data_IF_135753344329
#
_entry.id   IF_135753344329
#
_cell.length_a   1.000
_cell.length_b   1.000
_cell.length_c   1.000
_cell.angle_alpha   90.00
_cell.angle_beta   90.00
_cell.angle_gamma   90.00
#
_symmetry.space_group_name_H-M   'P 1'
#
loop_
_entity.id
_entity.type
_entity.pdbx_description
1 polymer ?
#
# COMPACT_ATOMS: atom_id res chain seq x y z
N UNK A 1 -55.24 7.14 64.16
CA UNK A 1 -53.78 7.79 64.10
C UNK A 1 -52.71 7.20 63.26
N UNK A 2 -52.67 6.58 62.13
CA UNK A 2 -51.57 5.71 61.60
C UNK A 2 -50.36 6.59 61.45
N UNK A 3 -48.81 6.56 61.97
CA UNK A 3 -47.49 7.17 61.44
C UNK A 3 -47.44 6.21 60.81
N UNK A 4 -47.13 6.69 59.32
CA UNK A 4 -46.55 5.67 57.90
C UNK A 4 -44.82 6.32 58.06
N UNK A 5 -44.16 5.31 58.51
CA UNK A 5 -42.56 5.34 58.39
C UNK A 5 -42.18 5.13 56.96
N UNK A 6 -41.66 6.47 56.45
CA UNK A 6 -40.96 6.64 55.00
C UNK A 6 -39.68 6.11 55.62
N UNK A 7 -39.36 5.25 55.08
CA UNK A 7 -37.83 4.70 55.10
C UNK A 7 -37.20 4.86 53.84
N UNK A 8 -36.28 6.01 53.83
CA UNK A 8 -35.40 6.72 53.07
C UNK A 8 -34.23 5.71 52.71
N UNK A 9 -34.29 4.71 51.29
CA UNK A 9 -33.18 3.86 51.39
C UNK A 9 -31.58 4.82 50.29
N UNK A 10 -31.30 5.38 51.68
CA UNK A 10 -29.88 5.77 50.65
C UNK A 10 -29.40 4.41 50.17
N UNK A 11 -29.24 5.14 48.93
CA UNK A 11 -28.41 3.97 47.70
C UNK A 11 -27.03 4.40 48.06
N UNK A 12 -26.11 3.69 49.05
CA UNK A 12 -24.85 4.14 48.67
C UNK A 12 -24.23 3.91 46.97
N UNK A 13 -24.16 4.66 46.44
CA UNK A 13 -23.28 4.80 44.80
C UNK A 13 -22.44 4.42 45.59
N UNK A 14 -21.42 2.99 45.12
CA UNK A 14 -20.29 2.20 45.59
C UNK A 14 -19.03 3.11 44.60
N UNK A 15 -18.74 3.92 45.08
CA UNK A 15 -17.45 4.51 43.70
C UNK A 15 -16.85 3.16 43.68
N UNK A 16 -16.36 3.58 42.05
CA UNK A 16 -14.93 2.71 41.48
C UNK A 16 -13.88 2.76 42.01
N UNK A 17 -13.42 1.00 42.41
CA UNK A 17 -12.24 1.51 42.58
C UNK A 17 -11.07 2.31 41.89
N UNK A 18 -10.10 3.34 41.90
CA UNK A 18 -9.55 4.53 41.26
C UNK A 18 -9.21 4.08 40.51
N UNK A 19 -8.38 2.76 40.06
CA UNK A 19 -8.11 2.15 39.02
C UNK A 19 -8.88 1.70 37.83
N UNK A 20 -9.98 1.05 38.30
CA UNK A 20 -11.05 0.69 37.40
C UNK A 20 -12.07 2.50 36.82
N UNK A 21 -11.44 2.99 37.83
CA UNK A 21 -12.19 4.67 37.41
C UNK A 21 -11.38 5.03 36.40
N UNK A 22 -10.18 5.05 36.73
CA UNK A 22 -8.78 5.79 35.51
C UNK A 22 -9.22 4.96 34.07
N UNK A 23 -8.96 3.50 34.49
CA UNK A 23 -9.42 2.62 33.11
C UNK A 23 -10.62 2.93 32.61
N UNK A 24 -11.45 2.76 32.80
CA UNK A 24 -12.92 4.06 32.20
C UNK A 24 -12.69 5.27 31.65
N UNK A 25 -12.24 6.11 32.28
CA UNK A 25 -11.93 7.30 31.83
C UNK A 25 -10.68 6.85 30.19
N UNK A 26 -9.65 6.26 30.33
CA UNK A 26 -8.88 6.23 29.02
C UNK A 26 -9.66 5.16 27.97
N UNK A 27 -10.94 4.31 28.66
CA UNK A 27 -11.10 3.59 27.53
C UNK A 27 -12.10 4.55 26.59
N UNK A 28 -13.08 5.45 27.28
CA UNK A 28 -14.23 6.17 27.16
C UNK A 28 -13.47 7.24 25.82
N UNK A 29 -11.98 7.87 26.24
CA UNK A 29 -11.02 8.71 25.44
C UNK A 29 -10.74 7.79 24.79
N UNK A 30 -10.51 7.27 24.77
CA UNK A 30 -10.01 6.10 23.35
C UNK A 30 -10.77 5.44 22.56
N UNK A 31 -12.13 5.59 22.99
CA UNK A 31 -13.53 5.28 22.04
C UNK A 31 -13.68 6.48 21.31
N UNK A 32 -13.48 7.58 22.55
CA UNK A 32 -14.16 8.79 21.54
C UNK A 32 -12.89 9.56 20.53
N UNK A 33 -11.47 8.95 20.54
CA UNK A 33 -10.56 9.17 19.57
C UNK A 33 -10.95 8.74 18.21
N UNK A 34 -11.02 7.36 18.44
CA UNK A 34 -11.79 6.47 17.52
C UNK A 34 -12.55 6.88 16.35
N UNK A 35 -13.71 7.17 17.33
CA UNK A 35 -14.95 7.87 16.72
C UNK A 35 -15.01 8.91 16.00
N UNK A 36 -14.40 9.73 16.16
CA UNK A 36 -14.05 11.15 15.80
C UNK A 36 -12.54 11.16 14.38
N UNK A 37 -12.31 9.93 13.80
CA UNK A 37 -11.66 9.50 12.99
C UNK A 37 -12.31 9.75 11.79
N UNK A 38 -11.79 10.96 11.01
CA UNK A 38 -12.37 11.07 9.37
C UNK A 38 -12.05 9.87 8.57
N UNK A 39 -12.40 9.74 7.18
CA UNK A 39 -11.75 8.69 6.62
C UNK A 39 -10.55 9.38 6.01
N UNK A 40 -9.25 8.71 6.46
CA UNK A 40 -8.63 9.13 5.85
C UNK A 40 -7.03 8.15 5.12
N UNK A 41 -5.91 8.53 4.75
CA UNK A 41 -4.81 7.95 4.49
C UNK A 41 -3.87 8.76 4.84
N UNK A 42 -2.99 7.45 4.98
CA UNK A 42 -0.84 8.13 5.27
C UNK A 42 -0.26 7.20 4.34
N UNK A 43 0.88 7.56 3.70
CA UNK A 43 1.94 6.82 3.35
C UNK A 43 2.47 6.10 4.46
N UNK A 44 2.68 4.26 4.23
CA UNK A 44 3.26 3.78 4.98
C UNK A 44 4.54 3.28 4.00
N UNK A 45 5.63 3.63 4.63
CA UNK A 45 7.01 2.79 4.56
C UNK A 45 6.75 1.70 5.75
N UNK A 46 7.49 0.57 5.18
CA UNK A 46 7.88 -0.25 5.58
C UNK A 46 9.47 -1.37 5.01
N UNK A 47 10.50 -0.65 6.14
CA UNK A 47 11.70 -1.80 6.21
C UNK A 47 11.38 -3.00 6.74
N UNK A 48 11.51 -4.14 5.88
CA UNK A 48 11.73 -5.27 6.45
C UNK A 48 13.38 -6.51 6.11
N UNK A 49 13.11 -6.36 7.47
CA UNK A 49 14.65 -6.52 7.88
C UNK A 49 14.80 -8.40 8.26
N UNK A 50 15.77 -8.99 7.54
CA UNK A 50 15.73 -10.72 7.96
C UNK A 50 16.86 -10.99 9.34
N UNK A 51 17.11 -11.94 9.95
CA UNK A 51 18.30 -12.24 10.24
C UNK A 51 18.02 -13.97 10.48
N UNK A 52 18.60 -14.50 9.86
CA UNK A 52 18.77 -15.97 9.61
C UNK A 52 19.18 -16.66 11.20
N UNK A 53 19.26 -17.58 11.38
CA UNK A 53 19.05 -18.53 11.71
C UNK A 53 21.29 -18.63 12.29
N UNK A 54 21.67 -18.36 11.20
CA UNK A 54 23.09 -18.53 11.46
C UNK A 54 23.74 -17.30 11.45
N UNK A 55 23.03 -16.31 11.42
CA UNK A 55 23.48 -14.91 11.09
C UNK A 55 23.51 -14.30 12.70
N UNK A 56 24.31 -13.40 13.00
CA UNK A 56 24.06 -12.67 14.47
C UNK A 56 23.87 -11.08 13.86
N UNK A 57 23.13 -11.06 12.83
CA UNK A 57 22.27 -9.56 12.17
C UNK A 57 21.73 -9.72 11.39
N UNK A 58 21.08 -8.72 12.03
CA UNK A 58 19.77 -8.66 10.50
C UNK A 58 20.01 -7.79 9.23
N UNK A 59 19.83 -8.03 8.21
CA UNK A 59 19.93 -7.62 7.04
C UNK A 59 18.49 -6.90 6.14
N UNK A 60 18.72 -5.80 6.04
CA UNK A 60 17.31 -4.99 5.50
C UNK A 60 17.39 -6.20 3.85
N UNK A 61 16.05 -6.40 3.92
CA UNK A 61 15.26 -7.21 3.18
C UNK A 61 14.93 -6.44 1.66
N UNK A 62 14.22 -5.27 1.52
CA UNK A 62 13.62 -4.42 0.84
C UNK A 62 12.89 -3.58 1.28
N UNK A 63 12.68 -2.64 1.16
CA UNK A 63 11.45 -1.19 1.03
C UNK A 63 10.23 -1.16 0.54
N UNK A 64 9.33 -0.96 1.25
CA UNK A 64 8.03 -0.89 0.83
C UNK A 64 7.00 0.19 1.19
N UNK A 65 6.59 1.17 0.31
CA UNK A 65 5.42 2.26 0.43
C UNK A 65 4.18 1.97 -0.10
N UNK A 66 3.46 2.31 0.83
CA UNK A 66 1.95 1.67 0.72
C UNK A 66 1.34 3.22 1.09
N UNK A 67 -0.11 3.02 0.40
CA UNK A 67 -1.24 4.26 0.33
C UNK A 67 -1.72 3.44 1.44
N UNK A 68 -1.98 3.82 2.81
CA UNK A 68 -2.81 2.70 3.89
C UNK A 68 -3.91 3.68 4.04
N UNK A 69 -4.68 3.40 3.75
CA UNK A 69 -6.70 4.17 4.45
C UNK A 69 -7.30 3.54 5.17
N UNK A 70 -7.83 4.53 6.21
CA UNK A 70 -9.14 3.81 6.88
C UNK A 70 -10.60 4.97 6.41
N UNK A 71 -10.79 3.82 5.73
CA UNK A 71 -12.61 4.26 4.99
C UNK A 71 -13.81 3.56 5.78
N UNK A 72 -15.00 4.20 6.56
CA UNK A 72 -15.75 3.56 6.97
C UNK A 72 -15.41 2.49 7.54
N UNK A 73 -14.19 2.43 9.01
CA UNK A 73 -14.26 1.28 9.58
C UNK A 73 -13.52 0.14 9.32
N UNK A 74 -12.70 0.26 8.02
CA UNK A 74 -11.89 -0.63 7.24
C UNK A 74 -10.40 0.27 7.06
N UNK A 75 -9.64 -0.80 7.07
CA UNK A 75 -8.32 -0.15 6.46
C UNK A 75 -8.65 -1.18 4.93
N UNK A 76 -7.68 -0.33 3.83
CA UNK A 76 -7.42 -0.51 2.50
C UNK A 76 -6.30 -0.41 2.54
N UNK A 77 -5.56 -0.89 1.46
CA UNK A 77 -4.22 -0.33 1.35
C UNK A 77 -4.01 -0.64 -0.42
N UNK A 78 -3.28 0.21 -0.85
CA UNK A 78 -2.65 0.51 -2.72
C UNK A 78 -0.94 0.60 -2.37
N UNK A 79 -0.78 0.34 -3.13
CA UNK A 79 0.99 0.92 -4.02
C UNK A 79 1.00 2.26 -4.05
N UNK A 80 1.88 3.18 -3.92
CA UNK A 80 2.49 4.43 -3.59
C UNK A 80 1.87 4.82 -5.21
N UNK A 81 0.88 5.65 -5.07
CA UNK A 81 -0.01 6.45 -6.45
C UNK A 81 -0.97 5.39 -6.69
N UNK A 82 -0.86 4.45 -6.30
CA UNK A 82 -2.11 3.69 -6.97
C UNK A 82 -3.59 3.69 -6.55
N UNK A 83 -4.07 3.45 -7.22
CA UNK A 83 -5.23 3.22 -6.71
C UNK A 83 -5.62 2.22 -5.23
N UNK A 84 -6.49 2.84 -3.86
CA UNK A 84 -6.73 2.49 -3.10
C UNK A 84 -7.73 1.43 -3.25
N UNK A 85 -7.84 0.14 -2.79
CA UNK A 85 -8.71 -1.05 -3.17
C UNK A 85 -8.87 -1.93 -2.46
N UNK A 86 -7.25 -2.66 -1.77
CA UNK A 86 -7.43 -3.94 -1.23
C UNK A 86 -7.32 -3.85 0.13
N UNK A 87 -8.54 -4.67 0.76
CA UNK A 87 -8.57 -4.85 1.71
C UNK A 87 -7.23 -5.58 2.46
N UNK A 88 -6.49 -6.18 1.80
CA UNK A 88 -5.36 -7.66 2.53
C UNK A 88 -4.23 -7.18 1.58
N UNK A 89 -3.37 -6.84 2.15
CA UNK A 89 -1.77 -6.43 2.34
C UNK A 89 -1.09 -6.96 1.36
N UNK A 90 -1.35 -8.57 1.59
CA UNK A 90 -0.42 -9.78 1.02
C UNK A 90 -1.15 -9.79 -0.65
N UNK A 91 -2.18 -9.18 -1.24
CA UNK A 91 -2.38 -9.19 -2.38
C UNK A 91 -1.35 -8.11 -3.15
N UNK A 92 -1.16 -7.31 -2.62
CA UNK A 92 0.12 -6.08 -2.95
C UNK A 92 1.82 -6.57 -2.85
N UNK A 93 2.05 -7.53 -1.62
CA UNK A 93 3.20 -7.09 -0.93
C UNK A 93 3.17 -8.65 -0.54
N UNK A 94 4.38 -9.72 -1.26
CA UNK A 94 4.86 -10.93 -0.74
C UNK A 94 5.98 -11.16 0.57
N UNK A 95 5.85 -12.10 1.30
CA UNK A 95 6.46 -12.17 2.61
C UNK A 95 6.33 -12.08 3.82
N UNK A 96 6.70 -11.88 4.71
CA UNK A 96 6.60 -11.21 5.94
C UNK A 96 5.78 -9.78 5.94
N UNK A 97 4.81 -9.89 6.61
CA UNK A 97 4.13 -7.98 6.40
C UNK A 97 2.76 -8.37 7.50
N UNK A 98 2.88 -6.90 8.29
CA UNK A 98 1.19 -7.07 9.22
C UNK A 98 0.34 -6.35 8.63
N UNK A 99 -1.05 -6.63 8.77
CA UNK A 99 -1.92 -5.89 8.66
C UNK A 99 -2.88 -5.20 10.23
N UNK A 100 -3.80 -4.23 10.32
CA UNK A 100 -4.27 -4.23 11.18
C UNK A 100 -3.92 -3.03 12.39
N UNK A 101 -2.80 -2.82 12.17
CA UNK A 101 -1.47 -2.32 12.97
C UNK A 101 -2.33 -0.62 12.80
N UNK A 102 -2.77 -0.44 11.85
CA UNK A 102 -3.40 1.30 11.13
C UNK A 102 -4.47 1.84 12.53
N UNK A 103 -5.50 1.08 12.53
CA UNK A 103 -6.60 1.08 13.02
C UNK A 103 -7.04 0.04 14.26
N UNK A 104 -7.23 -0.95 13.25
CA UNK A 104 -7.68 -1.98 13.91
C UNK A 104 -7.68 -3.12 14.90
N UNK A 105 -6.59 -2.62 15.29
CA UNK A 105 -5.84 -3.27 16.90
C UNK A 105 -6.73 -2.54 18.13
N UNK A 106 -6.12 -1.42 17.68
CA UNK A 106 -6.85 -0.32 19.09
C UNK A 106 -8.31 -0.21 18.76
N UNK A 107 -9.36 -0.74 17.83
CA UNK A 107 -10.72 -0.69 18.06
C UNK A 107 -11.25 -2.28 18.41
N UNK A 108 -10.24 -2.98 18.06
CA UNK A 108 -10.38 -4.08 18.94
C UNK A 108 -10.52 -4.70 20.32
N UNK A 109 -9.18 -4.05 20.82
CA UNK A 109 -9.16 -3.76 22.32
C UNK A 109 -9.96 -2.98 22.93
N UNK A 110 -10.12 -1.74 22.64
CA UNK A 110 -11.14 -0.60 23.36
C UNK A 110 -12.62 -0.58 23.09
N UNK A 111 -12.74 -0.70 21.98
CA UNK A 111 -14.11 -0.40 21.67
C UNK A 111 -14.93 -2.10 21.91
N UNK A 112 -14.08 -3.14 21.43
CA UNK A 112 -14.44 -4.37 21.92
C UNK A 112 -14.94 -4.67 23.32
N UNK A 113 -15.35 -5.62 23.58
CA UNK A 113 -15.26 -6.72 25.01
C UNK A 113 -14.26 -7.76 24.88
N UNK A 114 -13.87 -8.06 24.27
CA UNK A 114 -12.72 -9.32 24.37
C UNK A 114 -11.76 -8.99 25.05
N UNK A 115 -11.11 -7.67 25.26
CA UNK A 115 -10.29 -7.80 26.43
C UNK A 115 -10.10 -7.75 27.85
N UNK A 116 -9.80 -8.02 28.52
CA UNK A 116 -9.42 -8.19 30.32
C UNK A 116 -8.39 -6.95 30.09
N UNK A 117 -8.50 -6.13 31.38
CA UNK A 117 -7.19 -5.49 31.49
C UNK A 117 -6.80 -5.72 33.22
N UNK A 118 -5.69 -4.80 33.17
CA UNK A 118 -5.03 -5.14 34.80
C UNK A 118 -4.43 -3.69 34.71
N UNK A 119 -4.33 -3.06 35.40
CA UNK A 119 -3.20 -2.07 36.33
C UNK A 119 -2.50 -1.99 36.45
N UNK A 120 -1.02 -1.58 35.88
CA UNK A 120 0.11 -2.15 36.35
C UNK A 120 1.40 -1.14 37.18
N UNK A 121 0.43 0.37 37.27
CA UNK A 121 0.73 1.47 37.91
C UNK A 121 1.18 2.23 36.99
N UNK A 122 2.39 3.41 37.64
CA UNK A 122 2.20 4.89 36.70
C UNK A 122 3.66 3.92 36.67
N UNK A 123 4.38 4.55 34.94
CA UNK A 123 5.32 4.11 34.42
C UNK A 123 6.31 5.68 33.48
N UNK A 124 7.02 6.00 33.59
CA UNK A 124 7.27 6.67 32.16
C UNK A 124 8.05 5.71 31.17
N UNK A 125 7.45 7.14 29.81
CA UNK A 125 7.59 6.04 28.53
C UNK A 125 8.12 7.17 27.32
N UNK A 126 9.69 7.42 27.41
CA UNK A 126 10.39 7.85 26.69
C UNK A 126 10.31 9.78 27.49
N UNK A 127 10.74 9.68 28.84
CA UNK A 127 10.28 10.76 28.96
C UNK A 127 9.06 11.46 29.65
N UNK A 128 7.96 11.15 30.11
CA UNK A 128 6.72 11.15 30.08
C UNK A 128 5.96 10.39 31.08
N UNK A 129 5.61 10.78 32.13
CA UNK A 129 4.72 10.40 32.87
C UNK A 129 3.33 10.04 32.63
N UNK A 130 3.29 8.05 32.74
CA UNK A 130 2.06 7.50 32.04
C UNK A 130 1.51 6.58 32.86
N UNK A 131 0.61 6.22 32.80
CA UNK A 131 -0.88 5.12 33.06
C UNK A 131 -0.41 3.58 32.47
N UNK A 132 0.07 2.59 32.98
CA UNK A 132 0.65 1.41 33.06
C UNK A 132 -0.28 0.37 32.50
N UNK A 133 -0.64 -0.26 31.73
CA UNK A 133 -1.82 -1.57 32.14
C UNK A 133 -1.65 -2.49 30.74
N UNK A 134 -1.68 -3.81 31.29
CA UNK A 134 -1.51 -5.05 30.65
C UNK A 134 -3.21 -5.45 30.59
N UNK A 135 -3.34 -6.64 29.33
CA UNK A 135 -4.28 -7.09 28.85
C UNK A 135 -3.91 -8.29 28.46
N UNK A 136 -5.42 -9.26 28.21
CA UNK A 136 -5.37 -10.38 27.15
C UNK A 136 -6.66 -10.40 26.48
N UNK A 137 -6.57 -11.01 25.45
CA UNK A 137 -7.31 -11.42 24.74
C UNK A 137 -7.45 -13.05 24.30
N UNK A 138 -8.32 -13.67 24.97
CA UNK A 138 -8.36 -15.35 24.61
C UNK A 138 -8.90 -15.61 23.20
N UNK A 139 -7.85 -16.73 22.77
CA UNK A 139 -8.37 -17.11 21.58
C UNK A 139 -9.41 -16.84 20.68
N UNK A 140 -10.85 -16.96 21.36
CA UNK A 140 -12.30 -17.69 21.37
C UNK A 140 -12.73 -15.95 20.60
N UNK A 141 -12.27 -15.24 21.11
CA UNK A 141 -12.64 -13.53 21.05
C UNK A 141 -11.59 -13.08 20.20
N UNK A 142 -11.14 -14.22 19.78
CA UNK A 142 -9.52 -12.86 19.26
C UNK A 142 -10.03 -12.70 17.97
N UNK A 143 -9.68 -11.28 17.13
CA UNK A 143 -9.91 -11.30 15.41
C UNK A 143 -7.62 -11.48 14.96
N UNK A 144 -7.00 -11.66 15.97
CA UNK A 144 -5.67 -11.72 15.32
C UNK A 144 -5.15 -13.13 14.69
N UNK A 145 -4.94 -12.67 13.45
CA UNK A 145 -4.79 -14.10 12.73
C UNK A 145 -3.26 -13.90 12.55
N UNK A 146 -2.53 -15.41 12.43
CA UNK A 146 -0.99 -15.19 11.62
C UNK A 146 -1.28 -16.09 10.72
N UNK A 147 -0.74 -16.34 9.01
CA UNK A 147 -0.39 -16.79 8.59
C UNK A 147 0.46 -17.09 7.92
N UNK A 148 1.49 -18.25 7.58
CA UNK A 148 2.28 -18.97 7.38
C UNK A 148 2.82 -20.06 5.85
N UNK A 149 3.18 -20.17 5.21
CA UNK A 149 3.25 -21.04 4.35
C UNK A 149 2.71 -22.21 4.67
N UNK A 150 2.71 -22.86 6.16
CA UNK A 150 2.77 -23.79 6.84
C UNK A 150 1.10 -23.90 7.12
N UNK A 151 0.57 -22.51 7.20
CA UNK A 151 -0.73 -22.48 7.85
C UNK A 151 -1.45 -21.07 7.82
N UNK A 152 -2.38 -21.55 8.58
CA UNK A 152 -2.91 -20.28 9.18
C UNK A 152 -4.10 -20.59 10.72
N UNK A 153 -3.50 -19.54 11.63
CA UNK A 153 -4.60 -19.86 13.04
C UNK A 153 -4.72 -18.59 13.59
N UNK A 154 -6.34 -18.36 14.12
CA UNK A 154 -6.69 -17.56 15.25
C UNK A 154 -5.68 -17.66 16.77
N UNK A 155 -5.07 -16.98 17.02
CA UNK A 155 -4.81 -16.65 18.59
C UNK A 155 -5.17 -15.70 19.17
N UNK A 156 -5.20 -16.44 20.58
CA UNK A 156 -5.21 -15.27 21.97
C UNK A 156 -3.57 -14.45 21.42
N UNK A 157 -3.99 -13.34 22.09
CA UNK A 157 -2.89 -12.53 22.72
C UNK A 157 -2.87 -11.65 23.70
N UNK A 158 -1.66 -11.26 24.37
CA UNK A 158 -1.57 -10.49 25.59
C UNK A 158 -0.84 -9.14 25.02
N UNK A 159 -0.49 -7.83 25.88
CA UNK A 159 -0.28 -7.05 25.86
C UNK A 159 -0.12 -5.95 26.93
N UNK A 160 0.48 -4.87 26.35
CA UNK A 160 0.74 -3.75 27.29
C UNK A 160 0.19 -2.35 26.61
N UNK A 161 -0.20 -1.46 27.58
CA UNK A 161 -0.53 -0.23 27.13
C UNK A 161 0.19 0.87 27.77
N UNK A 162 0.42 1.97 27.10
CA UNK A 162 0.92 3.47 27.91
C UNK A 162 -0.23 4.18 27.94
N UNK A 163 -0.46 4.94 28.66
CA UNK A 163 -1.70 6.38 28.54
C UNK A 163 -0.82 7.33 29.01
N UNK A 164 -0.94 8.41 28.49
CA UNK A 164 -0.27 9.86 29.19
C UNK A 164 -1.14 10.21 30.12
N UNK A 165 -0.11 10.30 31.30
CA UNK A 165 -0.75 10.08 32.53
C UNK A 165 -1.81 11.68 32.72
N UNK A 166 -1.26 12.93 31.84
CA UNK A 166 -2.51 14.12 31.87
C UNK A 166 -3.26 14.27 30.91
N UNK A 167 -3.06 13.69 29.58
CA UNK A 167 -4.33 13.81 28.53
C UNK A 167 -5.11 12.59 28.46
N UNK A 168 -4.73 11.12 28.99
CA UNK A 168 -5.17 10.17 28.65
C UNK A 168 -5.02 9.74 27.37
N UNK A 169 -4.46 10.22 26.19
CA UNK A 169 -4.13 9.44 25.29
C UNK A 169 -3.23 8.19 24.92
N UNK A 170 -3.64 7.20 24.36
CA UNK A 170 -2.63 5.97 24.48
C UNK A 170 -1.75 6.43 23.64
N UNK A 171 -0.41 6.05 23.99
CA UNK A 171 1.10 6.73 23.98
C UNK A 171 1.73 5.15 23.22
N UNK A 172 1.68 4.23 23.58
CA UNK A 172 2.10 2.71 22.84
C UNK A 172 1.76 1.86 23.27
N UNK A 173 1.22 0.65 22.27
CA UNK A 173 0.44 -0.45 22.31
C UNK A 173 1.42 -1.61 21.83
N UNK A 174 1.94 -2.58 23.00
CA UNK A 174 2.85 -3.80 22.76
C UNK A 174 1.42 -5.22 22.71
N UNK A 175 1.83 -6.09 21.90
CA UNK A 175 1.32 -7.26 21.19
C UNK A 175 1.84 -8.27 21.59
N UNK A 176 1.85 -9.70 21.92
CA UNK A 176 2.40 -10.90 22.23
C UNK A 176 1.32 -11.52 22.01
N UNK A 177 1.82 -12.39 20.74
CA UNK A 177 0.49 -13.82 20.41
C UNK A 177 1.14 -14.70 21.51
N UNK A 178 0.06 -15.29 21.46
CA UNK A 178 0.04 -16.37 22.88
C UNK A 178 -0.45 -18.01 22.58
N UNK A 179 -0.03 -18.80 23.01
CA UNK A 179 -0.19 -20.35 22.78
C UNK A 179 -0.05 -20.47 20.75
N UNK A 180 1.05 -20.69 20.33
CA UNK A 180 1.04 -20.07 19.04
C UNK A 180 1.09 -21.85 18.57
N UNK A 181 0.61 -22.09 17.94
CA UNK A 181 0.47 -23.69 17.27
C UNK A 181 1.81 -24.02 16.28
N UNK A 182 2.44 -25.00 16.83
CA UNK A 182 3.47 -25.56 15.87
C UNK A 182 3.25 -26.05 14.78
N UNK A 183 2.12 -26.17 13.91
CA UNK A 183 1.66 -25.67 13.01
C UNK A 183 2.16 -24.41 12.08
N UNK A 184 1.74 -24.03 12.89
CA UNK A 184 2.80 -22.46 12.00
C UNK A 184 4.51 -22.19 11.82
N UNK A 185 5.36 -23.35 12.93
CA UNK A 185 6.36 -22.94 12.93
C UNK A 185 7.15 -21.74 13.43
N UNK A 186 6.20 -21.16 14.19
CA UNK A 186 6.52 -20.03 15.05
C UNK A 186 7.17 -20.28 16.47
N UNK A 187 7.90 -19.88 16.95
CA UNK A 187 8.38 -19.73 18.23
C UNK A 187 7.43 -18.07 18.84
N UNK A 188 7.72 -17.00 18.19
CA UNK A 188 7.07 -15.89 18.51
C UNK A 188 6.76 -14.89 17.74
N UNK A 189 5.89 -14.50 18.45
CA UNK A 189 5.24 -13.19 17.49
C UNK A 189 5.15 -12.14 18.55
N UNK A 190 5.36 -10.83 17.87
CA UNK A 190 5.27 -9.42 18.93
C UNK A 190 4.76 -8.43 17.86
N UNK A 191 4.08 -7.19 18.08
CA UNK A 191 3.88 -6.29 17.55
C UNK A 191 3.88 -4.89 18.46
N UNK A 192 4.80 -3.35 18.27
CA UNK A 192 4.84 -2.58 19.19
C UNK A 192 4.47 -1.48 18.07
N UNK A 193 3.07 -0.21 18.56
CA UNK A 193 2.74 0.89 18.06
C UNK A 193 2.81 1.48 18.53
N UNK A 194 3.37 2.54 18.27
CA UNK A 194 3.39 4.72 18.70
C UNK A 194 2.51 5.21 18.43
N UNK A 195 1.97 5.65 18.88
CA UNK A 195 0.60 7.01 18.74
C UNK A 195 0.81 8.36 18.72
N UNK A 196 0.62 9.21 17.62
CA UNK A 196 1.15 10.46 18.46
C UNK A 196 -0.19 11.41 17.30
N UNK A 197 0.05 12.40 18.43
CA UNK A 197 -1.29 13.49 17.53
C UNK A 197 -0.66 13.94 16.26
N UNK A 198 -1.83 14.19 14.93
CA UNK A 198 -1.25 14.51 13.80
C UNK A 198 -2.35 14.99 13.53
N UNK A 199 -2.40 16.70 12.52
CA UNK A 199 -3.55 16.86 11.84
C UNK A 199 -3.40 16.62 10.63
N UNK A 200 -4.97 16.28 10.50
CA UNK A 200 -5.26 15.87 9.24
C UNK A 200 -6.92 17.25 9.39
N UNK A 201 -6.71 17.84 7.92
CA UNK A 201 -7.56 19.02 7.38
C UNK A 201 -7.20 19.95 8.58
N UNK A 202 -8.36 20.86 9.03
CA UNK A 202 -8.67 21.21 10.20
C UNK A 202 -8.95 20.65 11.78
N UNK A 203 -8.57 19.48 11.59
CA UNK A 203 -8.77 18.97 13.03
C UNK A 203 -7.13 18.14 13.24
N UNK A 204 -6.99 17.78 14.73
CA UNK A 204 -6.33 17.16 15.41
C UNK A 204 -6.29 15.58 16.00
N UNK A 205 -6.23 14.78 15.48
CA UNK A 205 -6.45 13.15 15.92
C UNK A 205 -5.40 12.32 16.05
N UNK A 206 -5.66 11.22 16.93
CA UNK A 206 -4.69 9.99 17.22
C UNK A 206 -4.35 9.27 16.85
N UNK A 207 -3.23 9.21 16.03
CA UNK A 207 -3.13 7.90 14.83
C UNK A 207 -1.99 7.35 15.11
N UNK A 208 -1.75 6.46 14.49
CA UNK A 208 -0.05 5.32 14.55
C UNK A 208 0.82 6.57 13.71
N UNK A 209 1.78 6.75 14.58
CA UNK A 209 3.27 7.41 14.10
C UNK A 209 4.12 6.27 13.32
N UNK A 210 4.78 5.09 14.31
CA UNK A 210 5.70 4.09 13.83
C UNK A 210 4.55 2.72 14.37
N UNK A 211 5.19 1.90 13.73
CA UNK A 211 5.43 0.30 14.49
C UNK A 211 6.49 -0.50 14.16
N UNK A 212 6.67 -1.25 15.31
CA UNK A 212 7.42 -2.37 15.20
C UNK A 212 6.46 -3.85 14.85
N UNK A 213 6.47 -5.00 14.14
CA UNK A 213 6.56 -6.00 14.34
C UNK A 213 7.73 -7.42 13.88
N UNK A 214 8.04 -8.10 14.74
CA UNK A 214 8.67 -9.00 14.97
C UNK A 214 8.26 -10.74 14.79
N UNK A 215 8.73 -11.24 14.10
CA UNK A 215 8.08 -12.79 13.63
C UNK A 215 9.41 -13.67 14.13
N UNK A 216 9.45 -14.46 15.35
CA UNK A 216 10.75 -15.70 15.00
C UNK A 216 10.47 -17.01 14.65
N UNK A 217 10.87 -17.32 13.84
CA UNK A 217 10.43 -19.01 13.61
C UNK A 217 11.02 -20.06 14.54
N UNK A 218 10.70 -21.35 14.33
CA UNK A 218 10.82 -22.64 15.33
C UNK A 218 12.66 -22.63 15.11
N UNK A 219 13.17 -22.22 14.08
CA UNK A 219 14.44 -22.55 13.64
C UNK A 219 15.50 -21.29 14.11
N UNK A 220 14.89 -20.26 14.67
CA UNK A 220 16.07 -19.16 15.71
C UNK A 220 16.13 -18.24 14.58
N UNK A 221 15.42 -17.78 13.30
CA UNK A 221 15.35 -17.07 12.48
C UNK A 221 13.92 -15.90 12.81
N UNK A 222 14.54 -14.85 11.93
CA UNK A 222 13.49 -13.53 12.83
C UNK A 222 13.23 -13.02 11.53
N UNK A 223 12.19 -12.26 10.63
CA UNK A 223 11.22 -11.47 10.37
C UNK A 223 11.27 -9.94 10.96
N UNK A 224 11.30 -8.89 10.39
CA UNK A 224 11.22 -8.02 11.51
C UNK A 224 11.14 -6.53 10.12
N UNK A 225 9.83 -6.28 10.51
CA UNK A 225 8.82 -5.07 9.64
C UNK A 225 9.20 -3.50 11.00
N UNK A 226 9.74 -2.36 9.76
CA UNK A 226 9.58 -0.94 10.69
C UNK A 226 8.60 -0.51 10.23
N UNK A 227 7.53 -0.20 10.15
CA UNK A 227 6.26 0.78 9.47
C UNK A 227 6.52 2.22 10.00
N UNK A 228 6.59 3.38 9.67
CA UNK A 228 6.48 4.88 9.79
C UNK A 228 5.34 5.47 8.81
N UNK A 229 4.41 6.19 9.26
CA UNK A 229 3.22 6.87 8.84
C UNK A 229 3.27 8.10 8.82
N UNK A 230 3.55 8.80 7.74
CA UNK A 230 3.58 9.80 7.11
C UNK A 230 3.03 10.58 6.52
N UNK A 231 2.70 11.51 6.25
CA UNK A 231 1.73 12.74 5.20
C UNK A 231 0.40 12.29 4.87
N UNK A 232 -0.14 12.03 6.01
CA UNK A 232 -1.50 11.89 6.64
C UNK A 232 -2.67 12.75 6.00
N UNK A 233 -3.51 12.38 5.56
CA UNK A 233 -4.52 13.64 4.97
C UNK A 233 -5.67 12.82 4.44
N UNK A 234 -7.24 14.09 4.68
CA UNK A 234 -8.27 13.39 4.37
C UNK A 234 -8.22 12.47 3.47
N UNK A 235 -9.43 11.56 3.26
CA UNK A 235 -9.22 10.42 2.04
C UNK A 235 -10.62 11.41 1.54
N UNK A 236 -10.63 11.34 -0.01
CA UNK A 236 -11.33 11.92 -0.77
C UNK A 236 -11.90 10.81 -1.85
N UNK A 237 -12.99 10.54 -1.85
CA UNK A 237 -13.62 9.33 -2.28
C UNK A 237 -13.84 10.36 -3.59
N UNK A 238 -12.53 9.88 -5.01
CA UNK A 238 -13.21 10.41 -6.43
C UNK A 238 -13.92 9.18 -6.71
N UNK A 239 -15.52 9.70 -6.45
CA UNK A 239 -15.88 8.99 -7.93
C UNK A 239 -16.77 9.15 -9.14
N UNK A 240 -15.59 8.49 -10.31
CA UNK A 240 -15.98 9.10 -11.09
C UNK A 240 -16.72 8.09 -11.64
N UNK A 241 -18.29 8.98 -12.18
CA UNK A 241 -19.07 8.36 -12.63
C UNK A 241 -18.81 7.85 -13.96
N UNK A 242 -18.68 6.96 -14.48
CA UNK A 242 -18.38 6.83 -16.21
C UNK A 242 -20.01 6.31 -16.22
N UNK A 243 -20.52 7.40 -17.24
CA UNK A 243 -21.53 6.79 -17.86
C UNK A 243 -21.45 6.05 -19.11
N UNK A 244 -20.95 4.84 -19.15
CA UNK A 244 -21.44 4.03 -19.99
C UNK A 244 -22.79 3.67 -20.63
N UNK A 245 -23.01 4.76 -22.01
CA UNK A 245 -24.28 4.67 -22.76
C UNK A 245 -24.28 3.37 -23.57
N UNK A 246 -25.13 2.32 -22.54
CA UNK A 246 -25.06 1.14 -23.19
C UNK A 246 -26.31 1.93 -24.54
N UNK A 247 -26.33 1.48 -25.69
CA UNK A 247 -26.75 0.94 -26.71
C UNK A 247 -27.48 -0.12 -26.65
N UNK A 248 -29.04 0.23 -25.82
CA UNK A 248 -30.02 -0.69 -26.33
C UNK A 248 -30.34 -0.92 -28.18
N UNK A 249 -29.82 -1.67 -28.12
CA UNK A 249 -30.31 -2.71 -29.83
C UNK A 249 -32.04 -2.51 -29.63
N UNK A 250 -32.11 -2.01 -30.63
CA UNK A 250 -34.10 -1.31 -30.51
C UNK A 250 -33.97 -2.81 -31.76
N UNK A 251 -35.11 -3.70 -31.04
CA UNK A 251 -35.76 -4.53 -31.05
C UNK A 251 -37.11 -3.79 -31.89
N UNK A 252 -37.13 -4.08 -33.20
CA UNK A 252 -38.82 -3.33 -33.31
C UNK A 252 -39.50 -4.11 -33.05
N UNK A 253 -41.18 -3.79 -32.46
CA UNK A 253 -42.21 -4.01 -32.49
C UNK A 253 -43.05 -3.10 -32.65
N UNK A 254 -43.98 -2.59 -33.82
CA UNK A 254 -45.13 -1.72 -34.10
C UNK A 254 -46.41 -1.49 -33.67
N UNK A 255 -46.33 -0.19 -33.96
CA UNK A 255 -47.47 0.88 -34.07
C UNK A 255 -48.25 1.05 -33.25
N UNK A 256 -48.67 2.20 -33.04
CA UNK A 256 -49.93 2.98 -32.58
C UNK A 256 -49.86 4.19 -32.51
N UNK A 257 -50.51 5.76 -32.36
CA UNK A 257 -50.23 6.57 -32.18
C UNK A 257 -50.94 7.32 -30.75
N UNK A 258 -50.48 8.29 -30.48
CA UNK A 258 -51.69 9.37 -30.30
C UNK A 258 -50.68 10.55 -29.00
N UNK A 259 -50.89 11.61 -29.27
CA UNK A 259 -50.83 13.13 -28.95
C UNK A 259 -49.80 13.87 -27.81
N UNK A 260 -49.69 14.77 -28.49
CA UNK A 260 -49.42 15.95 -28.01
C UNK A 260 -49.72 16.46 -26.39
N UNK A 261 -47.78 17.12 -26.82
CA UNK A 261 -48.15 18.33 -25.69
C UNK A 261 -46.72 18.97 -25.55
N UNK A 262 -47.06 20.41 -27.07
CA UNK A 262 -46.14 21.75 -27.14
C UNK A 262 -45.30 22.21 -25.83
N UNK A 263 -43.65 22.21 -26.17
CA UNK A 263 -43.48 23.87 -27.33
C UNK A 263 -42.77 24.37 -26.15
N UNK A 264 -41.50 24.90 -26.21
CA UNK A 264 -40.88 26.13 -26.26
C UNK A 264 -39.73 25.79 -27.01
N UNK A 265 -39.51 26.57 -28.33
CA UNK A 265 -38.01 27.40 -29.23
C UNK A 265 -37.73 28.63 -27.99
N UNK A 266 -35.95 28.59 -28.62
CA UNK A 266 -35.35 29.33 -28.41
C UNK A 266 -34.13 29.56 -28.75
N UNK A 267 -34.56 29.84 -30.63
CA UNK A 267 -32.75 29.42 -31.37
C UNK A 267 -31.90 30.42 -30.88
N UNK A 268 -30.71 31.06 -30.77
CA UNK A 268 -30.32 31.59 -31.16
C UNK A 268 -29.07 31.43 -32.71
N UNK A 269 -28.60 32.60 -33.38
CA UNK A 269 -28.17 32.15 -34.75
C UNK A 269 -26.83 32.84 -34.75
N UNK A 270 -25.74 32.52 -35.36
CA UNK A 270 -24.99 33.87 -35.36
C UNK A 270 -23.66 33.01 -35.86
N UNK A 271 -22.32 33.45 -37.22
CA UNK A 271 -21.99 32.16 -37.88
C UNK A 271 -20.40 32.77 -38.01
N UNK A 272 -19.98 32.01 -38.64
CA UNK A 272 -18.71 31.91 -39.45
C UNK A 272 -17.38 31.58 -39.25
N UNK A 273 -16.97 30.83 -39.69
CA UNK A 273 -15.79 30.54 -39.42
C UNK A 273 -14.98 29.50 -39.73
N UNK A 274 -15.11 29.01 -41.38
CA UNK A 274 -14.08 28.01 -41.43
C UNK A 274 -12.84 28.02 -41.52
N UNK A 275 -12.15 27.23 -40.77
CA UNK A 275 -10.81 27.07 -41.21
C UNK A 275 -10.50 25.39 -41.28
N UNK A 276 -9.31 24.74 -41.85
CA UNK A 276 -9.44 23.63 -42.11
C UNK A 276 -8.71 22.73 -41.35
N UNK A 277 -9.62 22.10 -41.14
CA UNK A 277 -9.28 20.76 -39.27
C UNK A 277 -8.29 19.69 -40.36
N UNK A 278 -7.05 20.16 -39.47
CA UNK A 278 -6.35 19.16 -39.28
C UNK A 278 -6.75 18.07 -38.27
N UNK A 279 -7.21 17.35 -38.80
CA UNK A 279 -7.72 15.79 -38.08
C UNK A 279 -6.38 14.92 -38.10
N UNK A 280 -5.97 14.92 -36.83
CA UNK A 280 -4.89 14.32 -35.76
C UNK A 280 -5.28 13.05 -35.61
N UNK A 281 -5.14 11.68 -35.73
CA UNK A 281 -5.77 10.52 -35.26
C UNK A 281 -5.75 10.33 -33.92
N UNK A 282 -6.74 11.00 -32.49
CA UNK A 282 -6.55 10.41 -31.95
C UNK A 282 -6.61 9.40 -31.12
N UNK A 283 -5.69 8.61 -31.40
CA UNK A 283 -5.57 6.81 -30.73
C UNK A 283 -5.93 7.02 -29.29
N UNK A 284 -7.25 6.38 -28.72
CA UNK A 284 -7.81 5.77 -27.89
C UNK A 284 -6.93 4.71 -27.62
N UNK A 285 -6.51 3.96 -26.58
CA UNK A 285 -5.71 2.64 -25.84
C UNK A 285 -6.09 1.44 -26.81
N UNK A 286 -7.26 1.46 -27.19
CA UNK A 286 -7.90 0.63 -28.10
C UNK A 286 -7.32 0.17 -29.56
N UNK A 287 -5.99 1.05 -29.79
CA UNK A 287 -5.35 0.90 -31.15
C UNK A 287 -3.91 0.52 -30.83
N UNK A 288 -3.49 0.49 -29.75
CA UNK A 288 -2.07 0.30 -29.35
C UNK A 288 -1.61 -1.44 -29.63
N UNK A 289 -0.80 -1.74 -30.53
CA UNK A 289 -0.77 -3.26 -30.85
C UNK A 289 -0.81 -3.78 -29.46
N UNK A 290 -1.35 -5.21 -29.78
CA UNK A 290 -1.40 -5.64 -28.78
C UNK A 290 -0.01 -6.68 -28.50
N UNK A 291 1.17 -6.77 -29.68
CA UNK A 291 2.67 -6.95 -29.42
C UNK A 291 3.31 -6.04 -29.79
N UNK A 292 4.14 -5.40 -29.02
CA UNK A 292 5.41 -4.75 -28.86
C UNK A 292 6.55 -4.97 -28.35
N UNK A 293 7.90 -4.22 -28.64
CA UNK A 293 9.16 -3.84 -28.57
C UNK A 293 9.18 -2.57 -28.52
N UNK A 294 9.64 -2.19 -27.69
CA UNK A 294 10.23 -0.45 -27.83
C UNK A 294 11.51 -0.54 -26.72
N UNK A 295 12.64 -0.02 -27.09
CA UNK A 295 13.49 1.20 -26.39
C UNK A 295 13.17 1.92 -25.18
N UNK A 296 13.06 2.38 -24.04
CA UNK A 296 13.23 3.52 -23.39
C UNK A 296 14.26 4.27 -22.51
N UNK A 297 14.11 5.16 -22.01
CA UNK A 297 15.01 5.68 -21.78
C UNK A 297 14.60 5.94 -20.43
N UNK A 298 15.22 5.46 -18.54
CA UNK A 298 14.47 5.86 -17.16
C UNK A 298 14.88 7.75 -17.30
N UNK A 299 14.04 7.82 -16.48
CA UNK A 299 13.90 9.47 -16.16
C UNK A 299 13.83 9.94 -14.63
N UNK A 300 13.32 8.68 -13.89
CA UNK A 300 13.54 8.73 -12.61
C UNK A 300 14.63 7.82 -12.42
N UNK A 301 16.01 8.38 -11.60
CA UNK A 301 17.12 7.50 -11.13
C UNK A 301 16.59 6.77 -10.19
N UNK A 302 17.13 5.42 -9.77
CA UNK A 302 16.77 4.56 -8.72
C UNK A 302 17.75 4.31 -8.51
N UNK A 303 18.03 4.44 -7.20
CA UNK A 303 19.25 3.88 -5.89
C UNK A 303 19.03 3.22 -4.98
N UNK A 304 19.46 2.00 -5.00
CA UNK A 304 18.82 1.20 -3.74
C UNK A 304 19.21 1.43 -2.39
N UNK A 305 19.58 2.87 -1.92
CA UNK A 305 19.56 3.34 -0.36
C UNK A 305 18.41 3.75 -0.18
N UNK A 306 17.12 4.50 -1.18
CA UNK A 306 16.50 5.03 -0.90
C UNK A 306 15.79 4.46 -2.12
N UNK A 307 15.27 4.09 -3.02
CA UNK A 307 14.08 3.03 -3.44
C UNK A 307 13.67 2.04 -2.83
N UNK A 308 12.29 2.05 -2.92
CA UNK A 308 11.37 0.96 -2.47
C UNK A 308 9.89 0.50 -3.42
N UNK A 309 9.62 -0.08 -3.04
CA UNK A 309 8.54 -1.24 -4.17
C UNK A 309 7.19 0.18 -3.70
N UNK A 310 6.83 0.55 -4.81
CA UNK A 310 5.54 1.58 -4.66
C UNK A 310 5.95 3.31 -4.88
N UNK A 311 7.41 2.94 -5.04
CA UNK A 311 7.91 4.31 -5.95
C UNK A 311 7.62 4.93 -7.18
N UNK A 312 7.01 5.67 -7.42
CA UNK A 312 6.85 6.41 -9.17
C UNK A 312 8.22 6.18 -9.40
N UNK A 313 8.26 5.86 -11.53
CA UNK A 313 9.09 5.96 -12.08
C UNK A 313 8.48 6.29 -13.37
N UNK A 314 9.33 6.96 -14.21
CA UNK A 314 9.18 7.38 -15.34
C UNK A 314 10.64 6.87 -16.27
N UNK A 315 9.54 7.31 -17.46
CA UNK A 315 10.37 6.60 -18.94
C UNK A 315 9.97 7.33 -19.93
N UNK A 316 10.95 7.32 -20.97
CA UNK A 316 10.81 8.43 -22.65
C UNK A 316 10.88 7.02 -23.48
N UNK A 317 10.12 6.86 -24.51
CA UNK A 317 10.50 5.95 -25.41
C UNK A 317 11.71 6.88 -26.27
N UNK A 318 12.54 5.69 -26.53
CA UNK A 318 13.57 6.18 -27.86
C UNK A 318 13.60 6.31 -29.27
N UNK A 319 12.32 5.23 -29.52
CA UNK A 319 11.97 5.36 -30.59
C UNK A 319 10.25 5.10 -30.71
N UNK A 320 9.65 5.49 -32.43
CA UNK A 320 8.50 5.37 -32.46
C UNK A 320 7.85 4.09 -31.75
N UNK A 321 7.02 4.04 -31.50
CA UNK A 321 6.12 2.53 -31.68
C UNK A 321 5.11 2.78 -32.83
N UNK A 322 5.59 1.93 -33.63
CA UNK A 322 4.69 1.85 -35.29
C UNK A 322 4.50 0.31 -35.67
N UNK A 323 3.48 0.20 -36.36
CA UNK A 323 2.93 -0.72 -36.88
C UNK A 323 2.34 -0.61 -38.41
N UNK A 324 3.25 -1.61 -39.49
CA UNK A 324 3.50 -0.98 -40.64
C UNK A 324 3.86 0.45 -40.94
N UNK A 325 3.06 1.31 -41.60
CA UNK A 325 3.27 3.16 -41.74
C UNK A 325 2.36 3.98 -40.44
N UNK A 326 1.71 3.39 -39.66
CA UNK A 326 1.46 3.71 -38.66
C UNK A 326 2.08 4.10 -37.18
N UNK A 327 2.45 5.42 -37.21
CA UNK A 327 2.68 5.68 -35.67
C UNK A 327 1.77 5.77 -34.47
N UNK A 328 1.79 4.75 -34.13
CA UNK A 328 0.86 4.69 -32.51
C UNK A 328 1.15 5.40 -31.27
N UNK A 329 2.30 6.23 -30.83
CA UNK A 329 3.08 6.51 -30.08
C UNK A 329 4.69 7.47 -30.91
N UNK A 330 4.62 8.84 -30.56
CA UNK A 330 6.05 9.32 -31.25
C UNK A 330 6.87 8.78 -30.59
N UNK A 331 8.44 8.98 -30.61
CA UNK A 331 9.87 9.37 -30.03
C UNK A 331 9.39 10.22 -29.14
N UNK A 332 9.49 9.64 -27.94
CA UNK A 332 9.52 11.08 -26.71
C UNK A 332 8.41 11.10 -25.85
N UNK A 333 7.25 10.10 -26.32
CA UNK A 333 5.99 10.00 -25.45
C UNK A 333 6.76 9.57 -24.09
N UNK A 334 6.03 10.28 -22.57
CA UNK A 334 6.23 9.89 -21.50
C UNK A 334 5.48 8.48 -21.04
N UNK A 335 6.07 7.74 -20.27
CA UNK A 335 5.64 6.35 -19.60
C UNK A 335 5.93 6.62 -18.29
N UNK A 336 4.49 6.24 -17.39
CA UNK A 336 4.63 6.73 -16.01
C UNK A 336 3.87 5.58 -15.40
N UNK A 337 4.71 5.02 -14.43
CA UNK A 337 4.60 3.68 -13.40
C UNK A 337 4.99 3.71 -12.32
N UNK A 338 5.01 2.86 -11.71
CA UNK A 338 5.72 2.58 -10.63
C UNK A 338 7.04 0.87 -10.35
N UNK A 339 7.56 1.42 -9.60
CA UNK A 339 8.30 -0.04 -8.71
C UNK A 339 7.44 -1.06 -8.05
N UNK A 340 7.52 -2.27 -9.09
CA UNK A 340 6.16 -3.46 -8.23
C UNK A 340 6.79 -4.07 -7.67
N UNK A 341 7.87 -4.21 -7.44
CA UNK A 341 8.97 -4.93 -6.47
C UNK A 341 10.57 -4.40 -6.82
N UNK A 342 11.06 -4.63 -5.60
CA UNK A 342 12.52 -4.42 -5.01
C UNK A 342 12.81 -4.76 -4.04
N UNK A 343 13.84 -6.37 -4.33
CA UNK A 343 14.28 -7.10 -3.21
C UNK A 343 15.49 -6.86 -3.55
N UNK A 344 16.59 -7.55 -1.89
CA UNK A 344 18.01 -7.55 -1.83
C UNK A 344 18.32 -9.28 -1.46
N UNK A 345 18.04 -10.10 -1.74
CA UNK A 345 18.57 -11.17 -1.44
C UNK A 345 20.50 -11.39 -1.69
N UNK A 346 20.96 -10.97 -0.29
CA UNK A 346 22.68 -11.19 -0.56
C UNK A 346 23.27 -11.00 -1.25
N UNK A 347 23.68 -9.42 -1.82
CA UNK A 347 23.76 -8.39 -2.74
C UNK A 347 23.91 -8.84 -3.81
N UNK A 348 22.14 -9.32 -4.13
CA UNK A 348 21.45 -9.17 -5.61
C UNK A 348 20.14 -8.79 -5.45
N UNK A 349 20.34 -7.83 -6.19
CA UNK A 349 18.73 -6.73 -6.28
C UNK A 349 18.26 -7.41 -7.45
N UNK A 350 16.71 -7.89 -7.02
CA UNK A 350 15.61 -7.65 -7.82
C UNK A 350 14.54 -7.24 -8.04
N UNK A 351 14.04 -6.13 -9.05
CA UNK A 351 13.32 -5.45 -9.20
C UNK A 351 12.28 -5.78 -10.51
N UNK A 352 11.17 -5.33 -10.25
CA UNK A 352 9.70 -4.83 -11.30
C UNK A 352 9.81 -3.80 -11.67
N UNK A 353 10.01 -3.37 -12.72
CA UNK A 353 9.16 -1.87 -13.12
C UNK A 353 8.03 -2.04 -13.84
N UNK A 354 6.90 -1.68 -13.35
CA UNK A 354 5.32 -1.41 -14.37
C UNK A 354 4.99 -0.33 -14.78
N UNK A 355 4.93 -0.04 -15.55
CA UNK A 355 4.26 1.25 -16.47
C UNK A 355 2.82 1.49 -16.65
N UNK A 356 1.92 2.08 -16.16
CA UNK A 356 0.43 2.31 -16.21
C UNK A 356 -0.07 3.07 -17.21
N UNK A 357 1.01 3.97 -17.94
CA UNK A 357 0.24 5.15 -18.52
C UNK A 357 1.35 5.17 -19.88
N UNK A 358 1.08 6.12 -20.82
CA UNK A 358 1.63 6.36 -21.98
C UNK A 358 1.09 7.81 -22.48
N UNK A 359 2.01 8.93 -22.63
CA UNK A 359 1.41 10.12 -22.76
C UNK A 359 2.30 11.05 -24.01
N UNK A 360 1.62 11.36 -24.80
CA UNK A 360 2.11 11.90 -26.12
C UNK A 360 1.37 13.06 -26.18
N UNK A 361 1.87 14.49 -27.29
CA UNK A 361 0.11 15.18 -27.84
C UNK A 361 -0.73 15.19 -27.30
N UNK A 362 -1.06 15.08 -26.17
CA UNK A 362 -2.13 15.63 -25.48
C UNK A 362 -3.46 14.14 -25.29
N UNK A 363 -2.68 12.93 -25.74
CA UNK A 363 -2.94 11.68 -25.29
C UNK A 363 -3.04 10.94 -24.62
N UNK A 364 -3.82 10.72 -23.43
CA UNK A 364 -3.54 9.59 -22.67
C UNK A 364 -4.01 8.11 -23.37
N UNK A 365 -2.62 7.06 -22.93
CA UNK A 365 -3.05 5.82 -23.51
C UNK A 365 -2.97 5.14 -21.53
N UNK A 366 -3.88 4.32 -21.16
CA UNK A 366 -3.82 3.58 -20.41
C UNK A 366 -3.19 2.10 -20.40
N UNK A 367 -1.89 1.68 -19.74
CA UNK A 367 -1.40 0.70 -19.84
C UNK A 367 -1.72 -0.58 -18.74
N UNK A 368 -2.48 -0.02 -17.93
CA UNK A 368 -2.92 -1.09 -16.56
C UNK A 368 -3.17 -2.50 -17.15
N UNK A 369 -3.83 -2.86 -17.45
CA UNK A 369 -4.33 -3.77 -18.27
C UNK A 369 -3.59 -4.54 -19.36
N UNK A 370 -2.65 -4.23 -19.57
CA UNK A 370 -1.71 -4.94 -20.34
C UNK A 370 -0.28 -5.53 -19.57
N UNK A 371 -0.02 -6.66 -20.14
CA UNK A 371 1.25 -7.38 -19.58
C UNK A 371 1.98 -6.97 -19.82
N UNK A 372 2.97 -5.97 -19.35
CA UNK A 372 4.14 -5.24 -19.96
C UNK A 372 4.93 -5.66 -18.77
N UNK A 373 6.60 -6.23 -19.91
CA UNK A 373 7.54 -6.68 -19.17
C UNK A 373 9.11 -5.87 -19.57
N UNK A 374 9.39 -5.21 -18.72
CA UNK A 374 10.63 -4.33 -18.73
C UNK A 374 12.18 -5.23 -18.41
N UNK A 375 12.77 -4.92 -19.08
CA UNK A 375 14.19 -5.69 -19.51
C UNK A 375 15.41 -4.90 -19.98
N UNK A 376 16.50 -4.96 -19.81
CA UNK A 376 17.57 -4.17 -19.77
C UNK A 376 18.41 -5.48 -20.99
N UNK A 377 18.65 -4.72 -21.75
CA UNK A 377 20.15 -5.34 -23.13
C UNK A 377 21.34 -5.23 -22.24
N UNK A 378 22.09 -6.41 -21.74
CA UNK A 378 23.25 -6.46 -22.00
C UNK A 378 24.05 -6.93 -23.17
N UNK A 379 25.33 -5.96 -23.47
CA UNK A 379 26.08 -5.90 -24.15
C UNK A 379 27.62 -6.85 -23.46
N UNK A 380 27.31 -8.20 -23.73
CA UNK A 380 28.74 -8.82 -23.21
C UNK A 380 29.70 -8.29 -24.49
N UNK A 381 30.67 -7.36 -24.41
CA UNK A 381 31.99 -8.05 -25.33
C UNK A 381 32.84 -9.15 -25.10
N UNK A 382 32.45 -10.30 -25.69
CA UNK A 382 33.61 -11.78 -25.30
C UNK A 382 34.42 -11.51 -25.96
N UNK A 383 35.85 -10.82 -25.44
CA UNK A 383 36.73 -10.98 -26.49
C UNK A 383 37.54 -12.31 -26.36
N UNK A 384 37.27 -13.13 -27.71
CA UNK A 384 37.65 -14.52 -28.06
C UNK A 384 39.36 -14.70 -28.45
N UNK A 385 40.10 -14.87 -27.42
CA UNK A 385 41.17 -15.59 -27.40
C UNK A 385 41.29 -16.67 -27.71
N UNK A 386 40.96 -16.83 -28.57
CA UNK A 386 41.61 -17.77 -29.98
C UNK A 386 43.05 -17.59 -30.19
N UNK A 387 44.07 -18.48 -30.06
CA UNK A 387 45.35 -18.33 -30.14
C UNK A 387 45.12 -18.94 -31.66
N UNK A 388 45.00 -18.63 -32.67
CA UNK A 388 45.68 -18.90 -34.09
C UNK A 388 45.24 -18.01 -35.09
N UNK A 389 46.68 -17.29 -35.82
CA UNK A 389 47.11 -16.30 -36.66
C UNK A 389 45.81 -16.47 -37.73
N UNK A 390 44.91 -14.96 -37.99
CA UNK A 390 44.78 -14.75 -39.49
C UNK A 390 43.80 -13.72 -38.86
N UNK A 391 44.57 -12.55 -39.98
CA UNK A 391 43.50 -11.31 -39.68
C UNK A 391 42.08 -11.51 -40.22
N UNK A 392 40.95 -10.67 -39.69
CA UNK A 392 39.41 -10.72 -39.61
C UNK A 392 38.70 -11.68 -38.91
N UNK A 393 39.01 -10.90 -37.73
CA UNK A 393 37.62 -11.86 -36.72
C UNK A 393 36.89 -10.53 -36.33
N UNK A 394 35.99 -10.29 -36.73
CA UNK A 394 35.09 -8.98 -36.04
C UNK A 394 34.20 -10.20 -34.90
N UNK A 395 34.28 -8.76 -33.80
CA UNK A 395 33.83 -9.62 -32.60
C UNK A 395 32.17 -9.94 -32.70
N UNK A 396 32.34 -10.84 -32.83
CA UNK A 396 30.59 -11.33 -32.37
C UNK A 396 29.91 -10.68 -30.90
N UNK A 397 29.07 -9.73 -30.98
CA UNK A 397 28.23 -9.44 -30.06
C UNK A 397 27.29 -10.20 -29.53
N UNK A 398 27.46 -10.97 -28.68
CA UNK A 398 26.73 -11.83 -27.99
C UNK A 398 25.46 -10.55 -27.21
N UNK A 399 24.39 -10.53 -27.29
CA UNK A 399 23.32 -9.65 -26.59
C UNK A 399 22.27 -11.03 -25.98
N UNK A 400 22.76 -10.60 -24.36
CA UNK A 400 22.15 -11.93 -23.26
C UNK A 400 21.08 -10.75 -23.21
N UNK A 401 19.90 -11.20 -23.10
CA UNK A 401 18.73 -10.23 -22.87
C UNK A 401 17.95 -11.34 -21.71
N UNK A 402 18.12 -9.97 -20.52
CA UNK A 402 17.54 -10.26 -19.12
C UNK A 402 16.26 -9.91 -18.94
N UNK A 403 15.24 -10.97 -18.69
CA UNK A 403 13.86 -11.00 -18.84
C UNK A 403 13.95 -10.26 -17.54
N UNK A 404 12.49 -9.73 -17.39
CA UNK A 404 12.24 -9.77 -15.89
C UNK A 404 11.99 -10.72 -14.87
N UNK A 405 12.37 -10.22 -14.00
CA UNK A 405 12.57 -9.20 -13.37
C UNK A 405 14.23 -9.21 -13.63
N UNK A 406 14.72 -7.61 -13.15
CA UNK A 406 15.67 -6.99 -13.73
C UNK A 406 16.17 -7.46 -12.23
N UNK A 407 17.34 -8.65 -12.26
CA UNK A 407 18.29 -8.66 -11.73
C UNK A 407 20.01 -8.42 -11.35
N UNK A 408 20.48 -8.06 -10.80
CA UNK A 408 21.60 -7.13 -10.49
C UNK A 408 22.62 -7.81 -9.41
N UNK A 409 23.43 -8.14 -9.54
CA UNK A 409 24.66 -8.95 -8.58
C UNK A 409 25.78 -7.54 -8.38
N UNK A 410 25.44 -6.75 -7.18
CA UNK A 410 25.86 -5.44 -7.09
C UNK A 410 25.63 -5.32 -5.40
N UNK A 411 26.46 -4.74 -4.38
CA UNK A 411 26.69 -4.25 -3.44
C UNK A 411 25.47 -3.15 -3.40
N UNK A 412 25.36 -2.24 -4.10
CA UNK A 412 24.63 -0.68 -4.38
C UNK A 412 24.40 -1.00 -5.98
N UNK A 413 22.95 -0.69 -5.99
CA UNK A 413 22.31 -0.60 -7.28
C UNK A 413 22.14 0.72 -7.68
N UNK A 414 22.72 1.53 -8.45
CA UNK A 414 22.28 2.96 -8.92
C UNK A 414 22.06 2.91 -10.43
N UNK A 415 20.87 3.23 -10.64
CA UNK A 415 20.10 3.10 -12.50
C UNK A 415 20.29 4.81 -12.38
N UNK A 416 20.78 5.44 -13.15
CA UNK A 416 20.59 6.86 -13.60
C UNK A 416 19.54 7.30 -14.13
N UNK A 417 19.48 8.54 -14.44
CA UNK A 417 18.67 8.90 -15.48
C UNK A 417 19.44 8.69 -16.75
N UNK A 418 18.30 8.11 -17.88
CA UNK A 418 19.07 7.69 -19.21
C UNK A 418 19.51 6.44 -19.13
N UNK A 419 19.05 5.92 -18.25
CA UNK A 419 19.48 4.04 -18.47
C UNK A 419 18.86 3.40 -19.13
N UNK A 420 19.19 3.02 -20.14
CA UNK A 420 18.36 2.11 -21.13
C UNK A 420 17.90 0.96 -20.82
N UNK A 421 16.44 0.66 -21.02
CA UNK A 421 15.78 -0.59 -20.77
C UNK A 421 14.75 -1.16 -22.24
N UNK A 422 14.03 -2.01 -22.28
CA UNK A 422 12.69 -2.24 -23.21
C UNK A 422 12.24 -2.62 -22.66
N UNK A 423 11.07 -2.07 -23.06
CA UNK A 423 9.47 -2.54 -22.60
C UNK A 423 8.98 -3.08 -23.81
N UNK A 424 8.51 -4.44 -23.44
CA UNK A 424 7.43 -5.30 -24.35
C UNK A 424 6.31 -5.61 -24.04
N UNK A 425 5.14 -5.48 -24.63
CA UNK A 425 3.83 -5.76 -24.22
C UNK A 425 3.69 -7.37 -25.05
N UNK A 426 3.14 -8.37 -24.46
CA UNK A 426 2.67 -9.23 -24.59
C UNK A 426 1.47 -10.02 -24.44
N UNK A 427 0.68 -10.39 -24.88
CA UNK A 427 -0.70 -11.29 -25.27
C UNK A 427 -0.67 -11.74 -23.94
#
# INVERSE_FOLDING_TARGET
MGAGFVVLLCQAQQELPPDLALFSKIKVKESQNLDQLPNYTCTETIERWVRRSNESRAALLDTVRLEVAYVEGRELYGLAGAKIEQSEIKKLVRGTIGEGGFAMKVKEIFQGQAATFHYEGRAELDGKPSELYSFHVARLVSGYRITTPSGSALLGYRGRFWADASSLDLMRLEITADDIPSALQLSAASESIEYRRSAIGNGTFLLPHSSEMTLADAAGSEAKNRSNYEACHQFVAESVLSFTEVHAEAAAVGSGPLADARGYKAGVTGPGGAGPGVTGPGGTAANLPEEFTVDISLETPIDSESAAAGDPVSATLRQSIKVEKITFAPKGAKLSGKIARFDNEGGSYSMDLKFTSLDFNDSHLDLSQRRIEVFMKVTTRVASMSSVTSAQAQPVEQVEETLSPLVFKTKHLKLGRGTHLVLSSKK
#
